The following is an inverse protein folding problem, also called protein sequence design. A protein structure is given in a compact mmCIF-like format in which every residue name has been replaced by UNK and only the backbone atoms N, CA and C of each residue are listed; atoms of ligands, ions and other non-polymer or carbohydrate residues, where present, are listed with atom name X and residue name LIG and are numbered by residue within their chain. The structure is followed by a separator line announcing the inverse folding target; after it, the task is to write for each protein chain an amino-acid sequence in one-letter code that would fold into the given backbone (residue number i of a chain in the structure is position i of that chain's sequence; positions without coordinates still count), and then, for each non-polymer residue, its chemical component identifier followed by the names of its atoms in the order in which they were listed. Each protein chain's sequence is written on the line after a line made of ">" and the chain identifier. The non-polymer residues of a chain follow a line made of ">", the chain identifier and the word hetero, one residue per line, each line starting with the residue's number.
data_IF_345871444732
#
_entry.id   IF_345871444732
#
_cell.length_a   1.000
_cell.length_b   1.000
_cell.length_c   1.000
_cell.angle_alpha   90.00
_cell.angle_beta   90.00
_cell.angle_gamma   90.00
#
_symmetry.space_group_name_H-M   'P 1'
#
loop_
_entity.id
_entity.type
_entity.pdbx_description
1 polymer ?
#
# COMPACT_ATOMS: atom_id res chain seq x y z
N UNK A 1 -20.77 -17.87 -38.95
CA UNK A 1 -19.75 -18.44 -38.76
C UNK A 1 -19.96 -17.01 -37.14
N UNK A 2 -19.60 -15.75 -37.81
CA UNK A 2 -19.98 -14.57 -36.86
C UNK A 2 -21.01 -14.41 -35.92
N UNK A 3 -22.22 -15.25 -35.84
CA UNK A 3 -22.98 -15.29 -35.02
C UNK A 3 -22.69 -16.40 -34.02
N UNK A 4 -21.70 -17.55 -34.32
CA UNK A 4 -21.04 -18.27 -33.01
C UNK A 4 -20.04 -17.62 -32.16
N UNK A 5 -19.37 -17.10 -33.39
CA UNK A 5 -18.22 -16.59 -32.30
C UNK A 5 -18.45 -16.15 -31.24
N UNK A 6 -19.75 -14.69 -31.19
CA UNK A 6 -20.39 -14.26 -30.09
C UNK A 6 -20.98 -14.71 -29.03
N UNK A 7 -21.68 -15.58 -29.46
CA UNK A 7 -22.26 -16.54 -28.34
C UNK A 7 -21.05 -17.01 -27.43
N UNK A 8 -20.15 -18.07 -28.03
CA UNK A 8 -19.21 -18.23 -27.21
C UNK A 8 -18.09 -17.25 -25.97
N UNK A 9 -18.38 -16.58 -26.93
CA UNK A 9 -17.46 -15.13 -26.17
C UNK A 9 -18.31 -14.93 -24.87
N UNK A 10 -19.71 -14.76 -24.69
CA UNK A 10 -20.76 -14.45 -24.22
C UNK A 10 -20.52 -15.39 -22.86
N UNK A 11 -20.27 -16.62 -23.92
CA UNK A 11 -20.56 -17.95 -22.41
C UNK A 11 -19.19 -17.83 -21.83
N UNK A 12 -18.02 -17.80 -22.61
CA UNK A 12 -16.61 -17.29 -21.34
C UNK A 12 -16.81 -16.12 -20.78
N UNK A 13 -17.77 -15.10 -21.05
CA UNK A 13 -17.42 -14.20 -20.07
C UNK A 13 -18.28 -14.68 -18.94
N UNK A 14 -19.89 -15.38 -18.80
CA UNK A 14 -20.70 -16.08 -17.96
C UNK A 14 -19.71 -16.78 -16.94
N UNK A 15 -18.75 -17.66 -17.62
CA UNK A 15 -18.19 -18.55 -16.61
C UNK A 15 -17.33 -18.05 -16.28
N UNK A 16 -16.26 -16.86 -16.36
CA UNK A 16 -15.36 -16.09 -15.97
C UNK A 16 -16.00 -15.17 -14.84
N UNK A 17 -17.04 -14.64 -14.88
CA UNK A 17 -18.10 -13.79 -13.82
C UNK A 17 -18.49 -15.05 -13.01
N UNK A 18 -19.22 -15.90 -12.98
CA UNK A 18 -19.56 -17.24 -12.20
C UNK A 18 -18.33 -17.63 -11.28
N UNK A 19 -16.84 -17.77 -12.05
CA UNK A 19 -15.42 -18.35 -11.07
C UNK A 19 -15.19 -17.05 -10.17
N UNK A 20 -15.35 -15.68 -11.20
CA UNK A 20 -15.06 -14.95 -9.90
C UNK A 20 -15.60 -14.47 -8.22
N UNK A 21 -16.87 -14.88 -8.82
CA UNK A 21 -17.87 -14.86 -7.95
C UNK A 21 -17.59 -15.83 -6.48
N UNK A 22 -17.27 -17.48 -7.28
CA UNK A 22 -17.09 -18.29 -6.35
C UNK A 22 -15.65 -18.11 -5.73
N UNK A 23 -14.73 -17.31 -6.09
CA UNK A 23 -13.42 -17.38 -5.96
C UNK A 23 -13.48 -16.18 -4.69
N UNK A 24 -13.96 -15.37 -4.73
CA UNK A 24 -14.46 -14.18 -4.03
C UNK A 24 -14.94 -14.58 -2.99
N UNK A 25 -15.72 -15.21 -2.92
CA UNK A 25 -17.22 -16.22 -1.42
C UNK A 25 -16.27 -16.94 -0.78
N UNK A 26 -15.41 -17.96 -1.85
CA UNK A 26 -14.59 -18.80 -1.04
C UNK A 26 -13.44 -18.15 -0.04
N UNK A 27 -12.69 -16.66 -0.97
CA UNK A 27 -11.74 -15.98 -0.30
C UNK A 27 -12.04 -15.47 1.02
N UNK A 28 -13.61 -14.49 1.49
CA UNK A 28 -14.50 -14.33 1.83
C UNK A 28 -14.32 -15.19 3.61
N UNK A 29 -14.96 -16.49 3.61
CA UNK A 29 -14.93 -17.44 3.91
C UNK A 29 -13.74 -17.97 5.03
N UNK A 30 -13.19 -18.21 3.93
CA UNK A 30 -11.12 -18.33 4.03
C UNK A 30 -10.91 -17.56 5.49
N UNK A 31 -11.25 -16.03 5.59
CA UNK A 31 -10.67 -14.85 6.40
C UNK A 31 -11.38 -14.59 7.80
N UNK A 32 -10.35 -14.61 8.31
CA UNK A 32 -10.98 -14.03 9.67
C UNK A 32 -12.54 -12.96 9.93
N UNK A 33 -11.90 -12.10 9.17
CA UNK A 33 -13.26 -11.06 9.20
C UNK A 33 -12.85 -10.01 7.61
N UNK A 34 -13.80 -9.47 7.25
CA UNK A 34 -13.93 -8.72 6.36
C UNK A 34 -14.99 -7.75 6.34
N UNK A 35 -14.65 -7.09 6.06
CA UNK A 35 -15.56 -5.59 5.81
C UNK A 35 -15.62 -5.33 3.66
N UNK A 36 -17.12 -4.53 3.92
CA UNK A 36 -17.15 -3.85 2.62
C UNK A 36 -16.81 -2.80 2.55
N UNK A 37 -15.65 -1.90 1.93
CA UNK A 37 -15.20 -1.20 1.37
C UNK A 37 -16.19 -0.02 1.22
N UNK A 38 -16.21 1.04 2.04
CA UNK A 38 -16.56 2.57 1.43
C UNK A 38 -15.93 3.71 1.05
N UNK A 39 -16.07 3.71 -0.45
CA UNK A 39 -15.36 4.60 -1.44
C UNK A 39 -16.03 6.05 -1.19
N UNK A 40 -14.64 7.10 -0.63
CA UNK A 40 -15.22 8.32 -0.74
C UNK A 40 -14.68 9.38 -1.48
N UNK A 41 -15.50 10.15 -1.93
CA UNK A 41 -15.24 11.36 -3.51
C UNK A 41 -14.27 12.43 -2.95
N UNK A 42 -14.19 12.61 -1.61
CA UNK A 42 -13.24 13.73 -1.13
C UNK A 42 -11.85 13.40 -1.13
N UNK A 43 -11.09 13.53 -2.29
CA UNK A 43 -9.44 13.17 -2.32
C UNK A 43 -8.93 13.73 -1.08
N UNK A 44 -8.94 14.94 -0.50
CA UNK A 44 -8.39 14.83 0.67
C UNK A 44 -8.76 14.15 1.82
N UNK A 45 -9.37 13.25 1.87
CA UNK A 45 -9.48 12.44 2.94
C UNK A 45 -8.55 11.29 3.18
N UNK A 46 -7.84 10.88 3.42
CA UNK A 46 -7.17 9.59 3.86
C UNK A 46 -7.56 8.84 4.19
N UNK A 47 -7.07 7.55 4.36
CA UNK A 47 -7.49 6.12 4.75
C UNK A 47 -8.00 6.17 5.89
N UNK A 48 -9.05 5.57 6.45
CA UNK A 48 -9.56 5.33 7.34
C UNK A 48 -10.07 3.87 7.76
N UNK A 49 -9.13 3.10 8.40
CA UNK A 49 -9.60 1.53 8.46
C UNK A 49 -9.28 1.12 10.08
N UNK A 50 -10.17 0.36 10.38
CA UNK A 50 -10.37 -0.60 11.67
C UNK A 50 -10.00 -1.76 11.38
N UNK A 51 -9.21 -2.06 12.07
CA UNK A 51 -8.76 -3.98 12.61
C UNK A 51 -8.23 -4.20 11.41
N UNK A 52 -7.39 -3.45 10.29
CA UNK A 52 -6.51 -4.20 9.56
C UNK A 52 -5.89 -5.00 9.50
N UNK A 53 -5.28 -5.84 8.59
CA UNK A 53 -4.33 -7.35 9.04
C UNK A 53 -4.18 -7.57 7.77
N UNK A 54 -2.70 -8.57 7.75
CA UNK A 54 -2.23 -8.97 6.71
C UNK A 54 -3.34 -10.52 6.69
N UNK A 55 -3.86 -10.50 5.06
CA UNK A 55 -4.70 -12.44 5.32
C UNK A 55 -3.80 -13.55 4.91
N UNK A 56 -2.78 -13.26 4.45
CA UNK A 56 -1.81 -14.41 4.56
C UNK A 56 -0.81 -15.03 5.96
N UNK A 57 -1.08 -13.79 6.94
CA UNK A 57 -0.48 -14.11 8.14
C UNK A 57 -0.85 -14.76 9.22
N UNK A 58 -0.92 -15.52 9.87
CA UNK A 58 -1.73 -16.61 10.45
C UNK A 58 -1.63 -15.39 11.78
N UNK A 59 -2.83 -15.52 12.66
CA UNK A 59 -2.81 -14.71 13.95
C UNK A 59 -2.25 -13.13 14.03
N UNK A 60 -1.72 -12.85 12.29
CA UNK A 60 -1.69 -11.35 12.31
C UNK A 60 -2.71 -10.48 13.52
N UNK A 61 -1.95 -9.54 13.72
CA UNK A 61 -1.98 -8.47 14.46
C UNK A 61 -2.77 -7.80 14.03
N UNK A 62 -4.18 -7.23 14.21
CA UNK A 62 -4.84 -6.40 13.73
C UNK A 62 -4.57 -4.66 14.24
N UNK A 63 -4.41 -3.93 13.26
CA UNK A 63 -4.02 -2.31 13.64
C UNK A 63 -5.42 -0.93 12.61
N UNK A 64 -5.32 -0.16 13.45
CA UNK A 64 -6.02 0.57 13.25
C UNK A 64 -5.44 2.52 12.69
N UNK A 65 -6.04 2.93 11.61
CA UNK A 65 -5.45 4.15 11.21
C UNK A 65 -6.64 4.93 11.24
N UNK A 66 -6.75 6.06 10.96
CA UNK A 66 -8.00 7.22 10.93
C UNK A 66 -7.33 8.08 10.39
N UNK A 67 -8.31 8.50 9.38
CA UNK A 67 -8.19 9.53 8.70
C UNK A 67 -6.85 10.24 8.21
N UNK A 68 -5.90 9.11 7.79
CA UNK A 68 -4.73 9.56 7.54
C UNK A 68 -4.02 9.15 6.11
N UNK A 69 -3.42 10.44 5.63
CA UNK A 69 -3.38 10.62 4.38
C UNK A 69 -1.65 10.90 3.98
N UNK A 70 -1.34 10.82 5.24
CA UNK A 70 0.49 10.73 5.07
C UNK A 70 1.01 10.29 6.36
N UNK A 71 1.70 9.03 6.13
CA UNK A 71 1.77 8.47 7.36
C UNK A 71 3.04 7.89 6.99
N UNK A 72 3.96 7.91 8.24
CA UNK A 72 5.36 7.69 8.16
C UNK A 72 5.66 6.99 9.92
N UNK A 73 6.21 5.75 9.14
CA UNK A 73 6.20 4.28 10.40
C UNK A 73 7.81 4.38 10.63
N UNK A 74 7.77 4.46 11.95
CA UNK A 74 9.26 4.15 12.70
C UNK A 74 9.14 2.90 13.83
N UNK A 75 10.19 2.44 13.70
CA UNK A 75 10.32 1.17 14.65
C UNK A 75 11.69 0.24 14.44
N UNK A 76 11.31 -1.16 15.32
CA UNK A 76 12.71 -1.85 14.98
C UNK A 76 12.60 -2.56 13.93
N UNK A 77 13.37 -3.58 13.62
CA UNK A 77 13.62 -4.41 12.32
C UNK A 77 12.68 -5.55 12.94
N UNK A 78 12.18 -6.34 12.01
CA UNK A 78 10.72 -7.48 12.69
C UNK A 78 9.74 -6.27 13.31
N UNK A 79 9.90 -5.55 13.72
CA UNK A 79 8.06 -5.04 14.65
C UNK A 79 7.14 -4.80 13.81
N UNK A 80 7.16 -5.09 12.31
CA UNK A 80 6.10 -5.39 12.00
C UNK A 80 5.61 -3.99 10.49
N UNK A 81 6.12 -3.15 10.28
CA UNK A 81 6.49 -2.43 9.62
C UNK A 81 5.70 -2.21 7.93
N UNK A 82 7.02 -3.11 7.37
CA UNK A 82 6.69 -3.76 6.37
C UNK A 82 5.19 -4.71 5.95
N UNK A 83 5.22 -5.50 6.87
CA UNK A 83 3.76 -5.93 6.96
C UNK A 83 2.58 -5.12 7.13
N UNK A 84 3.10 -4.38 7.74
CA UNK A 84 1.42 -3.32 7.98
C UNK A 84 1.36 -2.64 6.27
N UNK A 85 2.19 -2.60 5.67
CA UNK A 85 2.67 -1.28 4.77
C UNK A 85 1.66 -1.93 3.72
N UNK A 86 2.41 -3.49 3.63
CA UNK A 86 1.68 -4.56 2.53
C UNK A 86 -0.18 -4.67 2.85
N UNK A 87 -0.38 -4.68 4.28
CA UNK A 87 -1.68 -4.66 4.16
C UNK A 87 -2.23 -3.57 3.83
N UNK A 88 -2.22 -2.45 4.12
CA UNK A 88 -2.45 -1.23 3.18
C UNK A 88 -2.99 -1.53 1.84
N UNK A 89 -1.68 -1.92 0.95
CA UNK A 89 -1.50 -2.09 -0.35
C UNK A 89 -2.42 -3.29 -0.92
N UNK A 90 -2.32 -4.58 -0.09
CA UNK A 90 -3.51 -5.43 -0.54
C UNK A 90 -4.80 -5.24 -0.16
N UNK A 91 -5.01 -4.33 0.88
CA UNK A 91 -6.64 -3.58 1.29
C UNK A 91 -6.80 -3.32 0.43
N UNK A 92 -6.02 -2.21 -0.19
CA UNK A 92 -6.61 -0.68 -1.24
C UNK A 92 -6.79 -2.12 -2.55
N UNK A 93 -5.84 -3.02 -2.74
CA UNK A 93 -6.13 -3.47 -4.24
C UNK A 93 -7.03 -4.24 -3.89
N UNK A 94 -7.32 -5.15 -2.75
CA UNK A 94 -9.21 -6.34 -2.80
C UNK A 94 -10.45 -4.90 -2.65
N UNK A 95 -10.36 -4.29 -2.05
CA UNK A 95 -11.29 -3.38 -2.32
C UNK A 95 -11.47 -2.75 -3.25
N UNK A 96 -10.72 -2.42 -4.33
CA UNK A 96 -11.35 -2.11 -5.37
C UNK A 96 -11.22 -2.55 -6.68
N UNK A 97 -10.40 -3.92 -6.36
CA UNK A 97 -11.01 -5.35 -7.42
C UNK A 97 -12.24 -6.45 -7.23
N UNK A 98 -12.34 -6.40 -5.56
CA UNK A 98 -13.56 -7.54 -5.50
C UNK A 98 -14.22 -6.69 -4.62
N UNK A 99 -14.25 -5.77 -4.10
CA UNK A 99 -15.04 -4.95 -2.71
C UNK A 99 -15.21 -5.65 -1.74
N UNK A 100 -13.92 -5.59 -1.18
CA UNK A 100 -13.52 -6.65 -0.06
C UNK A 100 -11.91 -6.30 0.69
N UNK A 101 -12.45 -5.19 1.82
CA UNK A 101 -11.33 -5.69 3.05
C UNK A 101 -10.96 -6.42 3.79
N UNK A 102 -9.81 -6.83 4.20
CA UNK A 102 -9.47 -7.48 5.28
C UNK A 102 -9.17 -6.82 6.68
N UNK A 103 -10.80 -6.46 7.15
CA UNK A 103 -10.73 -5.46 8.34
C UNK A 103 -12.15 -5.41 8.67
N UNK A 104 -12.04 -4.71 9.89
CA UNK A 104 -13.60 -4.34 10.33
C UNK A 104 -13.82 -3.32 10.02
N UNK A 105 -13.82 -2.37 9.52
CA UNK A 105 -14.18 -1.06 8.42
C UNK A 105 -12.92 -0.67 7.58
N UNK A 106 -13.21 -0.40 6.44
CA UNK A 106 -12.51 0.14 5.52
C UNK A 106 -13.48 1.97 4.65
N UNK A 107 -12.41 2.42 5.00
CA UNK A 107 -13.08 3.78 3.80
C UNK A 107 -11.93 4.80 3.52
N UNK A 108 -11.66 5.17 2.37
CA UNK A 108 -11.17 5.66 1.25
C UNK A 108 -11.16 5.97 0.14
N UNK A 109 -10.55 6.72 -0.51
CA UNK A 109 -10.90 6.84 -2.16
C UNK A 109 -10.21 5.94 -2.74
N UNK A 110 -10.53 5.97 -4.14
CA UNK A 110 -10.17 5.26 -5.32
C UNK A 110 -8.76 5.64 -5.42
N UNK A 111 -7.66 4.34 -5.15
CA UNK A 111 -6.55 4.99 -5.70
C UNK A 111 -5.83 4.54 -6.70
N UNK A 112 -4.74 4.84 -7.06
CA UNK A 112 -3.31 4.00 -7.83
C UNK A 112 -2.64 3.74 -7.23
N UNK A 113 -2.48 2.96 -7.37
CA UNK A 113 -1.52 2.23 -5.96
C UNK A 113 0.31 2.08 -6.90
N UNK A 114 0.99 2.54 -6.16
CA UNK A 114 2.67 2.52 -6.19
C UNK A 114 3.20 2.22 -5.02
N UNK A 115 4.46 1.35 -5.40
CA UNK A 115 5.16 0.66 -4.70
C UNK A 115 6.58 0.77 -4.79
N UNK A 116 7.76 1.74 -3.59
CA UNK A 116 8.70 0.89 -3.68
C UNK A 116 9.30 0.21 -2.11
N UNK A 117 9.50 -0.93 -2.49
CA UNK A 117 9.08 -2.24 -1.05
C UNK A 117 10.32 -2.56 -1.69
N UNK A 118 10.94 -3.75 -0.70
CA UNK A 118 12.38 -4.12 -0.62
C UNK A 118 11.75 -5.64 -2.27
N UNK A 119 12.87 -5.16 -2.86
CA UNK A 119 13.26 -5.55 -4.22
C UNK A 119 13.88 -6.85 -3.78
N UNK A 120 12.88 -8.24 -3.76
CA UNK A 120 14.57 -9.48 -3.75
C UNK A 120 15.29 -9.14 -4.58
N UNK A 121 16.66 -9.55 -4.36
CA UNK A 121 17.83 -9.54 -4.82
C UNK A 121 17.45 -10.76 -5.88
N UNK A 122 17.17 -10.07 -6.87
CA UNK A 122 17.03 -10.81 -8.52
C UNK A 122 19.05 -10.19 -9.16
N UNK A 123 19.13 -11.34 -8.84
CA UNK A 123 20.89 -11.86 -9.44
C UNK A 123 20.85 -11.54 -11.03
N UNK A 124 19.53 -11.59 -11.20
CA UNK A 124 20.05 -11.32 -12.83
C UNK A 124 19.56 -9.98 -13.73
N UNK A 125 19.46 -8.88 -12.23
CA UNK A 125 19.17 -7.28 -13.18
C UNK A 125 21.03 -6.67 -13.11
N UNK A 126 21.37 -6.35 -14.27
CA UNK A 126 22.93 -5.87 -14.03
C UNK A 126 22.73 -4.18 -13.47
N UNK A 127 22.04 -4.12 -12.92
CA UNK A 127 21.42 -2.77 -12.34
C UNK A 127 21.87 -2.79 -10.60
N UNK A 128 22.69 -1.62 -10.20
CA UNK A 128 22.59 -1.45 -8.87
C UNK A 128 20.99 -1.35 -8.18
N UNK A 129 21.19 -1.95 -6.66
CA UNK A 129 20.15 -2.02 -6.44
C UNK A 129 19.90 -0.51 -5.97
N UNK A 130 20.79 0.36 -5.94
CA UNK A 130 20.07 2.28 -5.49
C UNK A 130 19.41 1.93 -6.44
N UNK A 131 20.21 2.04 -8.08
CA UNK A 131 19.23 2.26 -9.16
C UNK A 131 17.66 1.95 -9.44
N UNK A 132 17.61 0.83 -8.98
CA UNK A 132 16.16 0.06 -9.38
C UNK A 132 15.17 0.99 -8.45
N UNK A 133 15.35 1.02 -6.70
CA UNK A 133 14.98 1.66 -5.74
C UNK A 133 14.69 3.63 -6.33
N UNK A 134 15.97 4.14 -6.98
CA UNK A 134 15.26 5.07 -7.72
C UNK A 134 14.07 5.31 -9.04
N UNK A 135 14.49 4.45 -9.57
CA UNK A 135 13.51 3.91 -10.95
C UNK A 135 12.14 3.94 -10.06
N UNK A 136 11.74 3.20 -8.74
CA UNK A 136 10.60 2.98 -7.95
C UNK A 136 9.95 4.56 -7.52
N UNK A 137 10.86 5.00 -7.12
CA UNK A 137 10.57 6.53 -6.24
C UNK A 137 10.12 7.32 -7.77
N UNK A 138 10.63 7.50 -8.74
CA UNK A 138 10.72 8.22 -9.99
C UNK A 138 9.37 7.90 -10.30
N UNK A 139 9.05 6.32 -10.45
CA UNK A 139 7.53 5.79 -10.71
C UNK A 139 6.37 6.89 -9.99
N UNK A 140 6.45 6.73 -8.87
CA UNK A 140 5.70 6.91 -7.97
C UNK A 140 5.70 8.30 -8.41
N UNK A 141 6.46 9.71 -8.27
CA UNK A 141 6.67 10.83 -8.29
C UNK A 141 6.06 11.10 -9.46
N UNK A 142 6.20 10.53 -10.66
CA UNK A 142 5.95 10.84 -12.29
C UNK A 142 4.28 10.65 -12.38
N UNK A 143 4.11 9.66 -11.09
CA UNK A 143 2.47 9.28 -11.30
C UNK A 143 1.59 10.30 -10.42
N UNK A 144 2.14 11.16 -9.24
CA UNK A 144 1.73 11.95 -8.50
C UNK A 144 1.53 13.04 -9.15
N UNK A 145 2.54 13.43 -10.60
CA UNK A 145 2.17 14.21 -11.13
C UNK A 145 1.21 14.27 -12.03
N UNK A 146 1.14 13.04 -12.70
CA UNK A 146 0.56 13.37 -14.03
C UNK A 146 -1.28 12.30 -13.62
N UNK A 147 -1.33 11.73 -12.48
CA UNK A 147 -2.58 11.39 -12.31
C UNK A 147 -3.76 12.26 -11.54
N UNK A 148 -5.11 11.93 -12.28
CA UNK A 148 -6.14 12.29 -12.01
C UNK A 148 -7.10 11.82 -10.63
N UNK A 149 -6.50 10.73 -10.37
CA UNK A 149 -7.01 9.97 -9.92
C UNK A 149 -5.86 9.39 -8.76
N UNK A 150 -6.17 10.15 -7.09
CA UNK A 150 -5.52 9.98 -5.85
C UNK A 150 -3.98 8.96 -5.77
N UNK A 151 -2.91 9.41 -5.59
CA UNK A 151 -2.54 8.16 -5.59
C UNK A 151 -1.97 7.52 -3.96
N UNK A 152 -1.65 5.86 -4.01
CA UNK A 152 -1.18 5.40 -2.93
C UNK A 152 -0.25 5.26 -3.14
N UNK A 153 0.91 5.77 -2.22
CA UNK A 153 2.58 5.46 -2.33
C UNK A 153 2.43 5.39 -1.17
N UNK A 154 3.36 3.59 -1.59
CA UNK A 154 4.37 2.85 -0.56
C UNK A 154 5.39 2.77 -0.65
N UNK A 155 5.94 2.97 0.65
CA UNK A 155 7.58 3.01 0.34
C UNK A 155 7.58 2.88 1.65
N UNK A 156 8.79 1.52 1.46
CA UNK A 156 9.68 0.66 2.52
C UNK A 156 10.85 1.02 2.75
N UNK A 157 11.17 1.78 3.31
CA UNK A 157 13.14 1.96 3.80
C UNK A 157 13.23 2.76 2.04
N UNK A 158 13.60 4.32 2.49
CA UNK A 158 13.82 5.47 1.44
C UNK A 158 15.63 4.76 1.53
N UNK A 159 15.77 5.02 -0.26
CA UNK A 159 17.71 4.65 -0.55
C UNK A 159 18.31 3.78 0.38
N UNK A 160 18.09 3.02 1.01
CA UNK A 160 19.12 1.83 1.28
C UNK A 160 20.32 1.76 1.11
N UNK A 161 20.75 2.48 -0.51
CA UNK A 161 21.86 1.89 -1.15
C UNK A 161 23.17 2.81 -0.80
N UNK A 162 22.67 3.96 0.06
CA UNK A 162 23.72 5.09 0.67
C UNK A 162 24.21 5.60 1.41
N UNK A 163 24.76 6.20 1.31
CA UNK A 163 25.28 7.42 3.12
C UNK A 163 23.87 7.28 4.10
N UNK A 164 24.08 7.63 5.08
CA UNK A 164 23.20 7.70 6.12
C UNK A 164 22.71 9.32 5.68
N UNK A 165 23.34 10.32 5.46
CA UNK A 165 23.18 11.78 5.49
C UNK A 165 22.54 11.76 4.25
N UNK A 166 22.91 11.02 3.28
CA UNK A 166 22.46 11.05 1.79
C UNK A 166 21.15 11.18 1.76
N UNK A 167 20.87 9.84 2.04
CA UNK A 167 19.35 9.18 2.67
C UNK A 167 18.92 9.64 3.29
N UNK A 168 18.91 10.55 4.64
CA UNK A 168 17.70 11.30 5.33
C UNK A 168 17.44 12.23 4.39
N UNK A 169 18.54 13.43 3.96
CA UNK A 169 18.22 14.36 3.13
C UNK A 169 17.70 13.90 1.74
N UNK A 170 17.68 13.35 0.97
CA UNK A 170 16.83 12.59 -0.64
C UNK A 170 15.80 11.79 0.32
N UNK A 171 16.10 11.12 1.12
CA UNK A 171 14.36 10.42 1.51
C UNK A 171 13.34 11.84 2.48
N UNK A 172 13.77 12.81 2.59
CA UNK A 172 12.85 13.62 3.23
C UNK A 172 12.65 14.59 2.54
N UNK A 173 13.10 14.85 1.34
CA UNK A 173 12.96 15.64 0.27
C UNK A 173 11.86 14.88 -0.52
N UNK A 174 11.69 14.13 -0.76
CA UNK A 174 11.32 12.87 -1.81
C UNK A 174 10.03 12.79 -1.24
N UNK A 175 9.64 12.82 0.39
CA UNK A 175 8.43 12.68 0.71
C UNK A 175 7.73 14.00 1.22
N UNK A 176 8.84 14.96 1.14
CA UNK A 176 8.13 16.42 1.34
C UNK A 176 7.52 16.61 0.33
N UNK A 177 7.94 16.47 -1.13
CA UNK A 177 7.45 16.57 -2.39
C UNK A 177 5.82 15.71 -2.60
N UNK A 178 5.84 14.66 -2.30
CA UNK A 178 5.05 13.60 -2.13
C UNK A 178 3.57 13.87 -1.76
N UNK A 179 4.34 14.65 -0.44
CA UNK A 179 3.04 15.18 0.66
C UNK A 179 2.04 16.13 -0.26
N UNK A 180 3.03 17.28 -1.01
CA UNK A 180 2.24 18.07 -1.81
C UNK A 180 1.22 17.80 -3.08
N UNK A 181 1.92 16.62 -3.48
CA UNK A 181 0.89 16.21 -4.27
C UNK A 181 -0.34 15.54 -4.47
N UNK A 182 -1.48 15.34 -5.14
CA UNK A 182 -2.60 14.78 -5.06
C UNK A 182 -1.85 12.69 -4.43
N UNK A 183 -1.69 12.68 -3.37
CA UNK A 183 -0.94 11.84 -2.96
C UNK A 183 -1.18 11.22 -1.41
N UNK A 184 -1.43 9.92 -1.15
CA UNK A 184 -1.31 9.42 0.60
C UNK A 184 -0.42 8.14 0.25
N UNK A 185 0.63 9.21 1.29
CA UNK A 185 2.00 8.24 1.82
C UNK A 185 1.95 8.13 2.77
N UNK A 186 2.37 6.34 2.56
CA UNK A 186 2.45 5.37 3.57
C UNK A 186 4.08 4.92 3.45
N UNK A 187 4.82 5.78 4.27
CA UNK A 187 6.58 5.40 4.24
C UNK A 187 6.32 4.80 5.81
N UNK A 188 7.97 3.75 5.71
CA UNK A 188 8.47 3.52 6.58
C UNK A 188 10.01 3.72 6.82
N UNK A 189 10.36 3.82 7.83
CA UNK A 189 11.78 4.00 7.74
C UNK A 189 12.49 4.00 9.25
N UNK A 190 13.90 3.85 9.27
CA UNK A 190 14.38 3.92 10.82
C UNK A 190 15.54 4.90 11.20
N UNK A 191 15.28 5.51 9.86
CA UNK A 191 15.74 7.05 10.06
C UNK A 191 15.06 8.03 11.04
N UNK A 192 15.47 8.02 12.10
CA UNK A 192 14.34 9.10 13.32
C UNK A 192 14.33 10.42 12.86
N UNK A 193 15.49 10.60 12.61
CA UNK A 193 15.67 12.31 12.02
C UNK A 193 14.71 13.23 10.70
N UNK A 194 14.33 11.72 10.22
CA UNK A 194 13.18 12.27 8.88
C UNK A 194 11.78 12.31 9.72
N UNK A 195 11.61 11.67 10.76
CA UNK A 195 10.58 12.09 12.11
C UNK A 195 10.17 13.61 11.85
N UNK A 196 11.19 14.08 12.58
CA UNK A 196 11.99 15.45 12.86
C UNK A 196 11.62 16.43 11.79
N UNK A 197 12.25 16.02 11.02
CA UNK A 197 12.22 16.99 9.73
C UNK A 197 11.26 16.77 8.93
N UNK A 198 9.90 15.87 8.76
CA UNK A 198 8.53 16.06 8.05
C UNK A 198 7.51 15.67 9.66
N UNK A 199 7.44 16.48 10.93
CA UNK A 199 6.67 16.94 11.69
C UNK A 199 5.73 17.95 11.14
N UNK A 200 4.76 17.41 11.61
CA UNK A 200 3.74 18.49 10.99
C UNK A 200 3.24 18.05 9.36
N UNK A 201 4.17 17.49 8.44
CA UNK A 201 3.81 17.52 7.54
C UNK A 201 3.31 15.46 7.19
N UNK A 202 3.82 14.66 8.29
CA UNK A 202 3.33 13.16 8.34
C UNK A 202 2.64 13.04 9.29
N UNK A 203 1.99 12.18 9.73
CA UNK A 203 1.76 11.59 10.80
C UNK A 203 2.54 10.62 11.04
N UNK A 204 3.07 10.20 12.40
CA UNK A 204 4.08 9.67 13.20
C UNK A 204 3.15 8.31 13.30
N UNK A 205 3.71 6.91 13.09
CA UNK A 205 3.61 6.13 13.69
C UNK A 205 4.75 5.48 14.23
N UNK A 206 4.24 4.56 15.46
CA UNK A 206 5.62 3.84 16.05
C UNK A 206 4.75 2.59 16.15
N UNK A 207 6.19 1.60 15.98
CA UNK A 207 5.82 0.08 15.77
C UNK A 207 6.44 -0.41 16.77
N UNK A 208 6.22 -1.03 17.78
CA UNK A 208 6.59 -2.35 18.87
C UNK A 208 6.44 -3.88 18.69
N UNK A 209 7.49 -4.27 19.28
CA UNK A 209 7.31 -5.19 19.65
C UNK A 209 6.75 -5.80 20.82
N UNK A 210 5.67 -6.89 20.60
CA UNK A 210 4.83 -7.53 22.08
C UNK A 210 5.13 -9.12 21.76
N UNK A 211 6.34 -8.80 23.06
CA UNK A 211 6.41 -10.49 23.57
C UNK A 211 5.29 -10.77 24.21
N UNK A 212 4.30 -11.85 24.15
CA UNK A 212 3.77 -12.30 24.84
C UNK A 212 4.32 -13.90 25.67
N UNK A 213 4.56 -13.41 27.30
CA UNK A 213 5.34 -14.15 27.73
C UNK A 213 4.46 -15.65 27.99
#
# INVERSE_FOLDING_TARGET
>A
IKGKSKNVLALMNNLGYLELVICTASFRKAIKKYSYPEFIEDENQGINVEGIYHPLIKDAVPNDISNAKNVLITGSNASGKSTFLKSIALNAILSQSIATSVSEKYSAPIYKLYSSMSLRDDYKTKGSYYMVEIRALKRIVDAAQSSNIPVLAIVDEVLRGTNTIERIAAGSSILEYLKNENTNTFAATHDIEITDILKGSYSNYHFRESFNE
#
